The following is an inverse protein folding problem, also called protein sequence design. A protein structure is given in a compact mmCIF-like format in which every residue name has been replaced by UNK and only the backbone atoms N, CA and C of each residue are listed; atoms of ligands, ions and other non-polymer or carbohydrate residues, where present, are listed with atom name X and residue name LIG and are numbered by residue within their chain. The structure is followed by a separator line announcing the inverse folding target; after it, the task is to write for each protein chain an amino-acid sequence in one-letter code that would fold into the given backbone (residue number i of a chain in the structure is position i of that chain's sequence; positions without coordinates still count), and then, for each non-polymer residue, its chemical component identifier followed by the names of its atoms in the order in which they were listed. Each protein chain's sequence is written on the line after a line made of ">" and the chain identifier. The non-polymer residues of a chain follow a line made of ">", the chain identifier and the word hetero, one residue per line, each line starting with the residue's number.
data_IF_033057597116
#
_entry.id   IF_033057597116
#
_cell.length_a   1.000
_cell.length_b   1.000
_cell.length_c   1.000
_cell.angle_alpha   90.00
_cell.angle_beta   90.00
_cell.angle_gamma   90.00
#
_symmetry.space_group_name_H-M   'P 1'
#
loop_
_entity.id
_entity.type
_entity.pdbx_description
1 polymer ?
#
# COMPACT_ATOMS: atom_id res chain seq x y z
N UNK A 1 28.78 -12.01 -2.29
CA UNK A 1 28.16 -11.86 -2.45
C UNK A 1 27.62 -11.86 -2.16
N UNK A 2 28.07 -11.51 -2.07
CA UNK A 2 26.84 -11.67 -2.44
C UNK A 2 26.14 -11.48 -2.42
N UNK A 3 25.64 -11.49 -2.45
CA UNK A 3 24.82 -11.61 -2.69
C UNK A 3 23.96 -10.91 -2.30
N UNK A 4 24.45 -10.85 -2.21
CA UNK A 4 23.47 -10.37 -1.86
C UNK A 4 23.00 -10.10 -1.21
N UNK A 5 23.47 -10.40 -1.19
CA UNK A 5 22.99 -9.40 -0.05
C UNK A 5 22.11 -8.34 -0.11
N UNK A 6 21.78 -8.04 -1.46
CA UNK A 6 20.85 -7.61 -2.10
C UNK A 6 19.71 -8.27 -2.08
N UNK A 7 19.77 -9.29 -1.61
CA UNK A 7 18.93 -10.23 -1.89
C UNK A 7 17.88 -9.97 -0.68
N UNK A 8 16.86 -9.39 -1.11
CA UNK A 8 15.50 -9.50 -0.03
C UNK A 8 14.52 -10.66 0.17
N UNK A 9 14.60 -11.37 0.67
CA UNK A 9 13.61 -12.47 0.72
C UNK A 9 12.01 -12.24 0.04
N UNK A 10 11.52 -13.27 -0.79
CA UNK A 10 10.11 -12.45 -1.32
C UNK A 10 9.31 -11.94 -0.51
N UNK A 11 9.33 -12.92 0.25
CA UNK A 11 8.47 -13.14 1.51
C UNK A 11 7.89 -11.55 2.51
N UNK A 12 9.70 -10.64 1.88
CA UNK A 12 9.94 -9.44 2.85
C UNK A 12 10.09 -8.32 1.75
N UNK A 13 9.14 -8.52 1.02
CA UNK A 13 9.61 -7.41 -0.54
C UNK A 13 8.62 -6.30 0.31
N UNK A 14 8.95 -4.88 0.70
CA UNK A 14 8.65 -3.55 1.29
C UNK A 14 8.99 -3.04 0.35
N UNK A 15 8.30 -1.59 0.48
CA UNK A 15 8.36 -0.30 -0.61
C UNK A 15 8.00 1.09 0.76
N UNK A 16 8.51 2.15 0.04
CA UNK A 16 8.26 2.91 0.94
C UNK A 16 6.73 3.94 0.42
N UNK A 17 6.42 4.87 1.24
CA UNK A 17 5.60 5.29 0.67
C UNK A 17 5.16 6.21 -0.32
N UNK A 18 6.35 6.42 -1.06
CA UNK A 18 6.89 7.45 -1.78
C UNK A 18 6.65 6.59 -3.16
N UNK A 19 6.61 5.11 -2.99
CA UNK A 19 6.50 4.41 -4.22
C UNK A 19 5.28 3.94 -3.86
N UNK A 20 4.56 3.31 -3.00
CA UNK A 20 3.25 2.63 -3.02
C UNK A 20 1.89 4.04 -3.57
N UNK A 21 2.38 5.18 -3.34
CA UNK A 21 1.21 5.99 -3.54
C UNK A 21 0.93 6.10 -5.53
N UNK A 22 1.62 6.42 -6.17
CA UNK A 22 1.72 6.62 -7.21
C UNK A 22 0.50 5.31 -7.46
N UNK A 23 1.16 3.84 -7.05
CA UNK A 23 0.22 2.57 -7.66
C UNK A 23 -1.24 2.65 -6.72
N UNK A 24 -1.47 3.61 -5.84
CA UNK A 24 -2.51 3.87 -5.44
C UNK A 24 -3.77 4.91 -5.92
N UNK A 25 -2.64 5.49 -6.61
CA UNK A 25 -2.93 7.10 -7.35
C UNK A 25 -3.37 8.10 -6.22
N UNK A 26 -2.42 7.87 -5.31
CA UNK A 26 -2.37 9.16 -4.13
C UNK A 26 -1.11 9.75 -4.32
N UNK A 27 -0.78 10.21 -2.80
CA UNK A 27 0.35 11.06 -2.75
C UNK A 27 0.98 10.60 -1.32
N UNK A 28 1.81 11.15 -1.04
CA UNK A 28 2.48 10.45 -0.01
C UNK A 28 1.82 11.15 1.06
N UNK A 29 1.05 12.26 1.70
CA UNK A 29 0.34 13.13 2.19
C UNK A 29 -0.88 11.93 1.92
N UNK A 30 -1.41 11.69 0.78
CA UNK A 30 -2.99 10.92 1.30
C UNK A 30 -2.59 9.78 1.82
N UNK A 31 -1.12 9.06 1.48
CA UNK A 31 -1.08 7.70 2.51
C UNK A 31 -1.05 8.08 4.10
N UNK A 32 -0.63 8.96 4.69
CA UNK A 32 -0.22 9.75 6.08
C UNK A 32 -1.78 9.94 6.72
N UNK A 33 -2.49 10.59 5.31
CA UNK A 33 -3.72 10.29 5.81
C UNK A 33 -5.15 9.37 6.55
N UNK A 34 -4.82 8.46 5.26
CA UNK A 34 -4.96 7.12 5.06
C UNK A 34 -4.58 6.21 6.27
N UNK A 35 -3.12 6.34 6.81
CA UNK A 35 -2.52 5.44 8.01
C UNK A 35 -3.00 6.65 9.71
N UNK A 36 -3.16 7.83 9.43
CA UNK A 36 -4.43 8.39 10.55
C UNK A 36 -5.59 7.83 10.27
N UNK A 37 -6.57 7.61 9.45
CA UNK A 37 -7.40 7.88 9.67
C UNK A 37 -8.16 5.75 10.06
N UNK A 38 -6.59 5.14 9.47
CA UNK A 38 -6.99 3.85 10.02
C UNK A 38 -7.42 3.18 8.39
N UNK A 39 -7.38 3.65 7.73
CA UNK A 39 -8.05 3.13 6.55
C UNK A 39 -6.92 3.10 5.40
N UNK A 40 -6.95 2.64 4.15
CA UNK A 40 -5.76 2.29 3.65
C UNK A 40 -5.22 0.53 3.31
N UNK A 41 -4.04 0.37 2.76
CA UNK A 41 -3.23 -0.75 3.02
C UNK A 41 -2.50 -0.73 4.46
N UNK A 42 -2.72 -1.60 4.63
CA UNK A 42 -1.54 -2.30 5.99
C UNK A 42 -0.45 -1.41 5.90
N UNK A 43 0.28 -1.17 7.09
CA UNK A 43 1.86 -0.84 6.63
C UNK A 43 2.56 -1.45 8.73
N UNK A 44 3.54 -0.97 8.08
CA UNK A 44 4.82 -1.47 8.81
C UNK A 44 5.41 -0.50 9.96
N UNK A 45 5.42 0.32 11.13
CA UNK A 45 6.68 0.85 11.62
C UNK A 45 7.75 0.17 11.94
N UNK A 46 8.67 0.75 11.08
CA UNK A 46 10.33 0.31 11.42
C UNK A 46 11.13 1.84 12.25
N UNK A 47 11.12 1.57 13.46
CA UNK A 47 11.18 3.05 14.51
C UNK A 47 10.57 4.27 14.15
N UNK A 48 10.76 5.09 13.44
CA UNK A 48 10.09 6.21 12.67
C UNK A 48 9.45 6.13 11.20
N UNK A 49 10.17 4.91 10.93
CA UNK A 49 9.82 4.73 9.71
C UNK A 49 9.16 4.17 8.92
N UNK A 50 8.00 4.47 7.84
CA UNK A 50 6.70 3.30 7.84
C UNK A 50 7.26 2.95 6.05
N UNK A 51 6.93 1.69 6.17
CA UNK A 51 7.19 0.77 5.05
C UNK A 51 5.90 0.35 4.99
N UNK A 52 5.66 -0.14 3.43
CA UNK A 52 4.38 -1.04 3.36
C UNK A 52 4.66 -2.40 2.40
N UNK A 53 4.64 -3.86 2.95
CA UNK A 53 4.41 -4.72 2.25
C UNK A 53 3.99 -4.89 0.93
N UNK A 54 4.22 -4.98 -0.05
CA UNK A 54 3.59 -5.18 -1.30
C UNK A 54 2.42 -5.94 -1.48
N UNK A 55 2.50 -7.48 -0.71
CA UNK A 55 1.31 -7.93 -0.51
C UNK A 55 0.33 -7.63 -0.04
N UNK A 56 0.57 -6.77 1.09
CA UNK A 56 -0.39 -5.43 1.95
C UNK A 56 -1.25 -4.37 0.60
N UNK A 57 -0.19 -3.92 -0.13
CA UNK A 57 -0.85 -3.30 -1.14
C UNK A 57 -1.94 -4.06 -2.20
N UNK A 58 -1.09 -5.15 -2.62
CA UNK A 58 -2.48 -6.05 -3.14
C UNK A 58 -3.65 -6.06 -2.59
N UNK A 59 -3.49 -6.43 -1.42
CA UNK A 59 -4.61 -7.13 -0.76
C UNK A 59 -5.79 -5.79 -0.71
N UNK A 60 -5.27 -4.67 -0.61
CA UNK A 60 -5.82 -3.57 -0.07
C UNK A 60 -6.59 -3.33 -2.00
N UNK A 61 -5.79 -3.05 -2.72
CA UNK A 61 -6.22 -3.13 -3.89
C UNK A 61 -7.62 -4.32 -4.56
N UNK A 62 -7.09 -5.51 -4.07
CA UNK A 62 -8.17 -6.44 -4.73
C UNK A 62 -9.70 -6.43 -3.54
N UNK A 63 -9.12 -5.35 -2.02
CA UNK A 63 -10.58 -5.53 -1.46
C UNK A 63 -10.92 -4.17 -2.00
N UNK A 64 -10.65 -3.38 -2.33
CA UNK A 64 -11.35 -2.78 -3.12
C UNK A 64 -11.50 -2.45 -4.57
N UNK A 65 -11.47 -3.53 -5.22
CA UNK A 65 -11.64 -3.81 -6.86
C UNK A 65 -13.51 -3.59 -7.41
N UNK A 66 -14.13 -3.02 -8.17
CA UNK A 66 -15.22 -3.28 -8.18
C UNK A 66 -15.57 -3.20 -9.79
N UNK A 67 -16.69 -4.07 -10.14
CA UNK A 67 -16.63 -4.88 -11.17
C UNK A 67 -17.68 -3.56 -12.10
N UNK A 68 -18.52 -2.47 -11.86
CA UNK A 68 -19.12 -1.80 -11.65
C UNK A 68 -19.18 -0.96 -11.14
N UNK A 69 -19.76 0.22 -11.78
CA UNK A 69 -19.58 1.99 -11.34
C UNK A 69 -20.70 1.90 -10.41
N UNK A 70 -21.72 1.42 -10.04
CA UNK A 70 -22.74 1.34 -9.35
C UNK A 70 -22.61 0.23 -8.27
N UNK A 71 -21.35 -0.40 -8.47
CA UNK A 71 -21.20 -0.71 -6.57
C UNK A 71 -21.03 -0.39 -6.07
N UNK A 72 -21.52 -0.95 -4.71
CA UNK A 72 -22.17 0.30 -3.35
C UNK A 72 -20.92 0.74 -2.95
N UNK A 73 -19.47 -0.25 -2.88
CA UNK A 73 -18.26 0.66 -3.01
C UNK A 73 -17.60 1.08 -3.85
N UNK A 74 -17.75 1.29 -4.91
CA UNK A 74 -17.87 2.91 -5.67
C UNK A 74 -18.89 3.60 -5.83
N UNK A 75 -19.58 3.86 -5.24
CA UNK A 75 -20.68 4.82 -5.11
C UNK A 75 -20.14 6.32 -4.69
N UNK A 76 -19.33 6.02 -3.63
CA UNK A 76 -18.86 6.92 -2.68
C UNK A 76 -17.83 7.29 -3.77
N UNK A 77 -16.59 6.63 -4.57
CA UNK A 77 -15.41 7.33 -5.24
C UNK A 77 -16.07 7.81 -6.53
N UNK A 78 -17.70 7.65 -6.83
CA UNK A 78 -18.43 8.62 -8.32
C UNK A 78 -18.86 9.68 -8.17
#
# INVERSE_FOLDING_TARGET
>A
MKASPTSIPVEIDTALPGQVAPVLGTTEAGLAQMRYRGTGPRFVKVGRKVVYRWSDVRTYLEANTVQRTDDPRGVGVA
#
